data_IF_523770844090
#
_entry.id   IF_523770844090
#
_cell.length_a   1.000
_cell.length_b   1.000
_cell.length_c   1.000
_cell.angle_alpha   90.00
_cell.angle_beta   90.00
_cell.angle_gamma   90.00
#
_symmetry.space_group_name_H-M   'P 1'
#
loop_
_entity.id
_entity.type
_entity.pdbx_description
1 polymer ?
#
# COMPACT_ATOMS: atom_id res chain seq x y z
N UNK A 1 8.06 -16.78 -17.75
CA UNK A 1 9.05 -16.32 -16.19
C UNK A 1 8.97 -15.04 -16.28
N UNK A 2 8.66 -13.72 -16.99
CA UNK A 2 8.80 -12.46 -16.79
C UNK A 2 7.60 -11.86 -16.20
N UNK A 3 6.75 -12.11 -15.62
CA UNK A 3 5.40 -11.54 -15.14
C UNK A 3 5.33 -11.22 -14.18
N UNK A 4 6.44 -11.17 -13.17
CA UNK A 4 6.89 -11.09 -11.47
C UNK A 4 7.98 -9.87 -11.02
N UNK A 5 8.75 -9.54 -12.31
CA UNK A 5 9.27 -8.35 -12.40
C UNK A 5 8.68 -7.20 -12.42
N UNK A 6 7.35 -7.01 -12.99
CA UNK A 6 6.93 -5.85 -13.31
C UNK A 6 5.76 -5.12 -12.12
N UNK A 7 5.33 -5.75 -10.96
CA UNK A 7 4.79 -5.23 -10.07
C UNK A 7 5.56 -4.22 -9.44
N UNK A 8 6.98 -4.16 -9.19
CA UNK A 8 7.04 -4.02 -7.66
C UNK A 8 7.73 -2.55 -7.66
N UNK A 9 8.27 -1.77 -9.11
CA UNK A 9 8.73 -0.31 -9.43
C UNK A 9 7.22 0.38 -9.50
N UNK A 10 6.47 -0.04 -10.44
CA UNK A 10 4.70 0.48 -10.52
C UNK A 10 4.05 0.62 -8.86
N UNK A 11 4.43 -0.72 -7.61
CA UNK A 11 3.47 -0.70 -6.19
C UNK A 11 4.23 0.52 -5.58
N UNK A 12 5.62 0.76 -5.81
CA UNK A 12 6.37 1.98 -5.56
C UNK A 12 5.52 3.30 -6.01
N UNK A 13 5.88 3.21 -7.00
CA UNK A 13 5.55 4.64 -7.88
C UNK A 13 3.74 4.91 -7.31
N UNK A 14 3.39 3.84 -7.51
CA UNK A 14 2.09 4.23 -7.33
C UNK A 14 1.15 4.32 -5.96
N UNK A 15 1.81 3.92 -4.56
CA UNK A 15 1.48 4.59 -3.31
C UNK A 15 1.68 6.24 -3.27
N UNK A 16 2.88 6.77 -3.96
CA UNK A 16 3.25 8.09 -3.72
C UNK A 16 2.36 9.21 -4.25
N UNK A 17 1.51 8.70 -5.05
CA UNK A 17 0.36 9.26 -5.44
C UNK A 17 -1.40 9.33 -4.64
N UNK A 18 -1.60 8.86 -4.44
CA UNK A 18 -3.16 8.10 -3.85
C UNK A 18 -4.01 8.88 -3.18
N UNK A 19 -3.93 10.35 -2.87
CA UNK A 19 -4.50 11.27 -2.12
C UNK A 19 -4.79 12.63 -2.15
N UNK A 20 -3.33 13.23 -2.61
CA UNK A 20 -3.15 14.67 -3.12
C UNK A 20 -4.02 15.40 -3.81
N UNK A 21 -4.78 14.33 -5.08
CA UNK A 21 -5.53 14.86 -5.98
C UNK A 21 -6.62 14.56 -6.00
N UNK A 22 -7.11 14.42 -5.08
CA UNK A 22 -9.06 14.29 -4.85
C UNK A 22 -9.15 15.82 -4.16
N UNK A 23 -8.54 16.46 -3.91
CA UNK A 23 -9.03 17.36 -2.93
C UNK A 23 -7.61 19.14 -3.29
N UNK A 24 -6.78 18.82 -4.18
CA UNK A 24 -5.98 19.95 -5.05
C UNK A 24 -6.51 20.57 -6.26
N UNK A 25 -7.12 21.72 -5.94
CA UNK A 25 -7.98 21.89 -7.82
C UNK A 25 -7.04 22.34 -8.90
N UNK A 26 -7.42 21.04 -9.30
CA UNK A 26 -6.94 21.58 -10.84
C UNK A 26 -6.57 22.46 -11.68
N UNK A 27 -4.98 22.57 -11.55
CA UNK A 27 -4.24 23.40 -12.38
C UNK A 27 -2.70 22.80 -12.77
N UNK A 28 -2.30 22.00 -13.96
CA UNK A 28 -1.21 21.81 -14.61
C UNK A 28 -1.15 20.12 -13.90
N UNK A 29 -0.52 19.85 -15.33
CA UNK A 29 -0.09 18.69 -16.04
C UNK A 29 0.90 17.56 -14.74
N UNK A 30 1.08 17.96 -13.89
CA UNK A 30 1.48 17.23 -12.75
C UNK A 30 0.28 16.43 -12.43
N UNK A 31 -0.66 15.94 -12.79
CA UNK A 31 -1.98 16.06 -11.96
C UNK A 31 -2.10 14.39 -12.11
N UNK A 32 -1.88 14.44 -14.03
CA UNK A 32 -1.48 13.24 -14.59
C UNK A 32 -1.12 12.25 -14.11
N UNK A 33 0.61 12.85 -13.90
CA UNK A 33 1.00 11.47 -13.24
C UNK A 33 0.63 10.80 -11.98
N UNK A 34 0.58 11.67 -11.26
CA UNK A 34 -0.26 11.45 -9.92
C UNK A 34 -1.52 10.78 -9.44
N UNK A 35 -2.19 11.24 -10.36
CA UNK A 35 -3.16 10.34 -10.27
C UNK A 35 -3.33 8.78 -11.19
N UNK A 36 -2.08 8.50 -12.38
CA UNK A 36 -1.53 7.82 -13.15
C UNK A 36 -1.01 6.62 -11.97
N UNK A 37 -0.52 7.06 -10.91
CA UNK A 37 -0.12 6.34 -9.72
C UNK A 37 -1.16 5.92 -8.91
N UNK A 38 -1.81 6.79 -8.47
CA UNK A 38 -2.80 6.38 -7.63
C UNK A 38 -3.54 4.94 -8.38
N UNK A 39 -4.14 4.90 -9.53
CA UNK A 39 -4.70 4.21 -9.95
C UNK A 39 -4.68 2.73 -10.13
N UNK A 40 -2.80 2.93 -10.88
CA UNK A 40 -1.94 1.68 -10.71
C UNK A 40 -1.86 1.03 -9.42
N UNK A 41 -1.67 1.69 -8.12
CA UNK A 41 -1.74 1.31 -6.53
C UNK A 41 -2.71 0.29 -6.78
N UNK A 42 -4.17 0.83 -6.72
CA UNK A 42 -5.56 0.74 -6.25
C UNK A 42 -5.82 -0.91 -7.29
N UNK A 43 -5.08 -0.69 -8.20
CA UNK A 43 -5.14 -2.25 -9.47
C UNK A 43 -3.99 -2.97 -9.12
N UNK A 44 -2.94 -2.80 -8.93
CA UNK A 44 -1.69 -3.15 -8.85
C UNK A 44 -1.41 -3.96 -7.36
N UNK A 45 -1.69 -3.04 -6.49
CA UNK A 45 -1.65 -3.92 -4.84
C UNK A 45 -2.88 -5.08 -4.68
N UNK A 46 -3.84 -5.08 -4.87
CA UNK A 46 -4.62 -5.97 -4.70
C UNK A 46 -4.23 -7.27 -5.95
N UNK A 47 -4.07 -6.89 -6.92
CA UNK A 47 -3.58 -8.01 -8.44
C UNK A 47 -2.02 -8.53 -7.39
N UNK A 48 -1.48 -7.96 -6.86
CA UNK A 48 -0.07 -8.78 -5.95
C UNK A 48 -0.52 -9.60 -5.04
N UNK A 49 -1.31 -8.68 -3.86
CA UNK A 49 -1.75 -9.78 -3.14
C UNK A 49 -2.33 -11.42 -3.22
N UNK A 50 -3.51 -11.12 -4.38
CA UNK A 50 -3.96 -12.45 -5.39
C UNK A 50 -3.39 -12.78 -5.65
N UNK A 51 -1.96 -12.55 -6.78
CA UNK A 51 -1.42 -13.45 -7.40
C UNK A 51 -0.14 -14.18 -5.93
N UNK A 52 -0.17 -13.34 -5.24
CA UNK A 52 0.91 -13.74 -3.86
C UNK A 52 0.43 -14.91 -3.42
N UNK A 53 -0.86 -14.76 -2.96
CA UNK A 53 -2.00 -15.95 -2.30
C UNK A 53 -2.42 -17.32 -3.19
N UNK A 54 -2.34 -17.11 -4.81
CA UNK A 54 -2.32 -18.28 -5.45
C UNK A 54 -0.97 -18.93 -5.52
N UNK A 55 0.34 -18.11 -5.52
CA UNK A 55 1.75 -18.72 -5.48
C UNK A 55 2.26 -19.57 -4.35
N UNK A 56 1.35 -19.13 -3.42
CA UNK A 56 1.81 -19.94 -1.65
C UNK A 56 0.24 -20.70 -1.37
N UNK A 57 -0.52 -21.52 -1.83
CA UNK A 57 -1.49 -21.91 -1.99
C UNK A 57 -1.60 -23.27 -1.23
N UNK A 58 -0.65 -23.82 -1.01
CA UNK A 58 -0.19 -24.68 0.30
C UNK A 58 -0.33 -24.12 1.64
N UNK A 59 -0.02 -23.11 2.18
CA UNK A 59 -0.12 -23.23 2.92
C UNK A 59 -1.17 -21.63 3.86
N UNK A 60 -1.22 -22.16 4.61
CA UNK A 60 -2.42 -22.12 5.65
C UNK A 60 -2.50 -20.46 5.74
N UNK A 61 -3.89 -19.83 5.26
CA UNK A 61 -4.22 -18.98 5.28
C UNK A 61 -5.88 -18.42 5.69
N UNK A 62 -5.98 -17.25 6.15
CA UNK A 62 -7.08 -16.76 6.80
C UNK A 62 -8.14 -16.40 5.94
N UNK A 63 -8.02 -16.12 4.92
CA UNK A 63 -8.56 -15.21 3.60
C UNK A 63 -8.36 -16.05 2.35
N UNK A 64 -9.60 -16.21 1.26
CA UNK A 64 -9.44 -17.02 -0.18
C UNK A 64 -8.40 -15.66 -0.91
N UNK A 65 -8.05 -16.07 -1.97
CA UNK A 65 -7.52 -15.47 -3.12
C UNK A 65 -8.17 -14.08 -2.95
N UNK A 66 -9.64 -14.43 -3.52
CA UNK A 66 -10.66 -13.26 -4.27
C UNK A 66 -10.59 -12.32 -2.77
N UNK A 67 -10.78 -12.39 -1.46
CA UNK A 67 -10.57 -11.59 -0.58
C UNK A 67 -9.42 -10.78 0.09
N UNK A 68 -8.57 -11.30 -0.64
CA UNK A 68 -7.19 -10.75 -0.71
C UNK A 68 -6.83 -9.53 -1.83
N UNK A 69 -7.69 -9.64 -2.82
CA UNK A 69 -8.30 -8.37 -3.76
C UNK A 69 -9.15 -7.87 -3.29
N UNK A 70 -10.32 -8.06 -3.09
CA UNK A 70 -11.23 -7.48 -2.71
C UNK A 70 -11.78 -6.75 -1.72
N UNK A 71 -11.01 -7.20 -0.49
CA UNK A 71 -10.97 -6.30 0.45
C UNK A 71 -10.60 -4.71 0.75
N UNK A 72 -9.24 -4.66 -0.47
CA UNK A 72 -9.80 -3.26 -0.50
C UNK A 72 -10.62 -2.27 -1.28
N UNK A 73 -11.75 -2.24 -0.89
CA UNK A 73 -12.98 -2.24 -1.50
C UNK A 73 -14.51 -1.91 -1.22
N UNK A 74 -14.10 -2.65 -0.10
CA UNK A 74 -14.86 -2.72 0.82
C UNK A 74 -14.83 -1.77 2.63
N UNK A 75 -15.41 -0.46 2.55
CA UNK A 75 -14.71 0.33 3.79
C UNK A 75 -14.39 -0.51 5.03
N UNK A 76 -14.87 -1.10 5.67
CA UNK A 76 -15.22 -1.98 7.03
C UNK A 76 -13.98 -2.95 7.04
N UNK A 77 -13.60 -3.75 5.75
CA UNK A 77 -12.45 -4.65 5.54
C UNK A 77 -11.55 -4.10 5.33
N UNK A 78 -11.54 -3.02 4.24
CA UNK A 78 -10.09 -1.91 3.72
C UNK A 78 -9.08 -1.57 5.24
N UNK A 79 -10.03 -1.36 6.43
CA UNK A 79 -9.38 -1.27 7.38
C UNK A 79 -8.52 -2.01 8.48
N UNK A 80 -8.59 -3.25 7.46
CA UNK A 80 -7.91 -4.43 8.71
C UNK A 80 -7.35 -5.93 7.80
N UNK A 81 -8.37 -5.94 6.58
CA UNK A 81 -7.57 -7.21 6.14
C UNK A 81 -6.78 -7.11 5.55
N UNK A 82 -6.30 -6.11 4.88
CA UNK A 82 -4.92 -6.22 3.80
C UNK A 82 -3.55 -6.57 4.94
N UNK A 83 -3.98 -5.69 6.17
CA UNK A 83 -3.21 -6.03 6.98
C UNK A 83 -2.81 -7.32 7.20
N UNK A 84 -4.09 -8.45 7.46
CA UNK A 84 -3.86 -9.87 7.88
C UNK A 84 -3.37 -10.39 6.95
N UNK A 85 -3.61 -10.18 5.16
CA UNK A 85 -3.33 -10.51 4.23
C UNK A 85 -1.47 -10.66 4.04
N UNK A 86 -1.26 -9.22 4.22
CA UNK A 86 0.40 -9.35 4.06
C UNK A 86 1.06 -9.75 5.20
N UNK A 87 -0.02 -9.62 6.76
CA UNK A 87 1.18 -10.78 7.53
C UNK A 87 1.08 -11.69 7.33
N UNK A 88 -0.02 -12.73 6.79
CA UNK A 88 -0.15 -14.05 6.86
C UNK A 88 1.07 -14.59 5.52
N UNK A 89 0.89 -13.77 4.53
CA UNK A 89 1.77 -13.74 3.56
C UNK A 89 3.55 -13.53 3.62
N UNK A 90 3.45 -13.13 4.63
CA UNK A 90 5.33 -13.18 5.82
C UNK A 90 5.43 -14.51 6.33
N UNK A 91 4.47 -14.85 7.04
CA UNK A 91 4.21 -15.54 8.72
C UNK A 91 4.94 -17.67 7.24
N UNK A 92 3.99 -17.33 5.88
CA UNK A 92 4.50 -18.53 4.98
C UNK A 92 5.85 -19.22 4.93
N UNK A 93 6.87 -18.58 5.24
CA UNK A 93 8.22 -19.15 5.33
C UNK A 93 9.25 -19.23 6.59
N UNK A 94 8.46 -17.59 7.38
CA UNK A 94 9.45 -17.83 8.85
C UNK A 94 8.50 -16.30 9.39
N UNK A 95 8.25 -16.98 10.57
CA UNK A 95 7.69 -15.59 11.50
C UNK A 95 9.14 -15.10 12.10
N UNK A 96 9.13 -13.68 11.83
CA UNK A 96 9.99 -12.98 12.17
C UNK A 96 9.30 -11.59 12.84
N UNK A 97 9.45 -11.31 14.20
CA UNK A 97 8.89 -10.48 14.85
C UNK A 97 9.36 -8.53 14.20
N UNK A 98 10.72 -9.07 13.58
CA UNK A 98 10.96 -7.94 12.98
C UNK A 98 9.82 -7.37 11.31
N UNK A 99 10.02 -8.60 10.88
CA UNK A 99 9.05 -8.24 9.45
C UNK A 99 7.30 -8.06 10.06
N UNK A 100 7.17 -8.50 11.05
CA UNK A 100 5.60 -7.86 11.73
C UNK A 100 5.55 -6.41 12.17
N UNK A 101 6.42 -6.30 12.86
CA UNK A 101 6.92 -4.59 13.00
C UNK A 101 6.42 -3.96 11.91
N UNK A 102 7.44 -4.69 10.91
CA UNK A 102 7.85 -3.46 9.26
C UNK A 102 6.14 -3.01 8.90
N UNK A 103 5.39 -4.28 9.11
CA UNK A 103 3.77 -4.46 8.09
C UNK A 103 3.46 -3.98 9.33
N UNK A 104 3.07 -3.57 10.70
CA UNK A 104 2.37 -2.81 11.51
C UNK A 104 2.33 -1.47 11.45
N UNK A 105 3.98 -0.93 10.97
CA UNK A 105 4.03 0.65 10.77
C UNK A 105 3.73 1.12 9.72
N UNK A 106 4.19 -0.21 8.56
CA UNK A 106 3.59 0.15 7.21
C UNK A 106 1.71 0.67 7.15
N UNK A 107 1.28 -0.36 8.29
CA UNK A 107 -0.20 -0.36 7.98
C UNK A 107 -0.64 1.26 8.85
N UNK A 108 -0.23 1.39 10.10
CA UNK A 108 -0.48 2.39 10.63
C UNK A 108 -0.05 4.19 9.98
N UNK A 109 1.03 3.70 9.41
CA UNK A 109 1.26 5.38 8.35
C UNK A 109 0.40 4.95 7.10
N UNK A 110 -0.08 4.10 7.00
CA UNK A 110 -1.38 4.54 5.49
C UNK A 110 -2.24 4.55 6.08
N UNK A 111 -2.74 4.05 7.34
CA UNK A 111 -4.32 4.88 7.95
C UNK A 111 -3.69 6.45 8.11
N UNK A 112 -3.35 6.89 9.04
CA UNK A 112 -2.44 8.15 9.52
C UNK A 112 -2.40 8.95 8.18
N UNK A 113 -2.36 8.68 6.58
CA UNK A 113 -1.85 9.68 5.93
C UNK A 113 -3.33 9.79 4.61
N UNK A 114 -4.45 8.54 5.58
CA UNK A 114 -5.41 8.73 5.19
C UNK A 114 -6.37 9.61 6.13
N UNK A 115 -6.07 9.64 6.75
CA UNK A 115 -6.56 10.12 8.18
C UNK A 115 -6.47 11.70 7.68
N UNK A 116 -4.74 12.19 7.67
CA UNK A 116 -4.55 13.13 7.71
C UNK A 116 -5.26 14.07 6.20
N UNK A 117 -5.49 13.22 5.35
CA UNK A 117 -6.78 13.94 4.01
C UNK A 117 -7.76 14.32 4.39
N UNK A 118 -8.18 13.95 5.03
CA UNK A 118 -10.03 14.12 5.94
C UNK A 118 -10.01 15.45 6.17
N UNK A 119 -8.87 16.10 6.98
CA UNK A 119 -8.62 17.69 7.91
C UNK A 119 -9.27 18.84 6.49
N UNK A 120 -9.42 19.03 5.34
CA UNK A 120 -9.84 19.68 4.57
C UNK A 120 -11.22 19.82 4.62
N UNK A 121 -11.76 18.95 5.50
CA UNK A 121 -13.41 19.01 4.46
C UNK A 121 -13.46 19.54 6.41
N UNK A 122 -13.19 19.79 7.15
CA UNK A 122 -13.48 20.81 8.45
C UNK A 122 -13.17 21.97 8.74
N UNK A 123 -13.23 22.33 7.38
CA UNK A 123 -13.89 24.01 7.26
C UNK A 123 -12.72 25.25 8.22
N UNK A 124 -11.58 24.91 9.08
CA UNK A 124 -10.43 25.62 9.44
C UNK A 124 -9.70 26.27 8.60
N UNK A 125 -9.70 27.70 8.91
CA UNK A 125 -8.45 28.57 8.16
C UNK A 125 -7.24 28.34 8.18
N UNK A 126 -6.78 27.68 7.34
CA UNK A 126 -5.53 26.93 7.36
C UNK A 126 -4.83 28.21 7.17
N UNK A 127 -3.45 28.95 7.39
CA UNK A 127 -2.31 29.84 7.50
C UNK A 127 -2.13 29.31 5.87
N UNK A 128 -1.28 30.48 5.11
CA UNK A 128 -0.62 29.42 4.13
C UNK A 128 0.67 28.91 4.66
N UNK A 129 1.49 29.16 5.59
CA UNK A 129 2.02 28.37 6.45
C UNK A 129 2.06 27.04 6.82
N UNK A 130 1.07 26.81 7.34
CA UNK A 130 0.32 25.73 8.59
C UNK A 130 0.22 25.01 7.01
N UNK A 131 -0.39 25.28 6.14
CA UNK A 131 -1.08 24.36 4.69
C UNK A 131 1.02 23.81 4.16
N UNK A 132 1.02 24.44 4.13
CA UNK A 132 3.09 23.87 4.07
C UNK A 132 3.43 23.00 4.76
N UNK A 133 3.68 23.03 5.62
CA UNK A 133 3.97 22.59 7.13
C UNK A 133 2.83 21.22 7.05
N UNK A 134 1.75 20.89 6.78
CA UNK A 134 0.79 20.30 6.84
C UNK A 134 1.08 19.26 5.58
N UNK A 135 1.63 19.64 4.17
CA UNK A 135 1.67 18.86 3.32
C UNK A 135 3.26 18.22 3.67
N UNK A 136 4.42 18.63 4.02
CA UNK A 136 5.21 17.97 4.35
C UNK A 136 4.74 16.79 5.17
N UNK A 137 4.35 17.51 6.60
CA UNK A 137 4.36 15.89 7.22
C UNK A 137 3.60 14.97 6.77
N UNK A 138 2.22 15.00 5.81
CA UNK A 138 1.48 13.86 5.34
C UNK A 138 2.71 13.53 4.17
N UNK A 139 3.37 14.20 3.24
CA UNK A 139 4.52 13.74 2.61
C UNK A 139 5.22 12.75 2.69
N UNK A 140 5.76 13.00 4.03
CA UNK A 140 7.01 12.40 4.51
C UNK A 140 6.14 10.93 5.12
N UNK A 141 4.76 11.09 5.66
CA UNK A 141 4.23 9.93 6.50
C UNK A 141 3.93 9.09 4.88
N UNK A 142 3.60 9.30 3.99
CA UNK A 142 3.22 8.75 2.32
C UNK A 142 4.50 8.42 1.89
N UNK A 143 5.55 8.92 2.13
CA UNK A 143 6.85 8.25 1.74
C UNK A 143 7.75 7.20 2.73
N UNK A 144 7.07 7.17 3.90
CA UNK A 144 7.37 6.37 4.79
C UNK A 144 7.12 4.97 4.80
N UNK A 145 5.53 5.25 4.42
CA UNK A 145 4.35 4.20 4.14
C UNK A 145 4.80 3.10 2.74
N UNK A 146 5.10 4.23 1.74
CA UNK A 146 5.54 3.41 0.25
C UNK A 146 7.21 2.73 0.38
N UNK A 147 7.79 3.49 0.98
CA UNK A 147 8.68 2.34 1.33
C UNK A 147 8.91 0.93 2.25
N UNK A 148 8.18 1.29 3.58
CA UNK A 148 7.43 0.00 3.91
C UNK A 148 7.05 -0.98 3.38
N UNK A 149 6.09 -0.44 2.60
CA UNK A 149 5.54 -1.83 1.39
C UNK A 149 6.19 -2.06 0.57
N UNK A 150 7.19 -1.36 0.02
CA UNK A 150 8.19 -1.73 -1.20
C UNK A 150 9.07 -3.06 -0.43
N UNK A 151 9.40 -2.74 0.20
CA UNK A 151 10.28 -4.00 1.13
C UNK A 151 9.20 -4.65 1.72
N UNK A 152 8.23 -4.66 2.20
CA UNK A 152 7.26 -6.14 2.56
C UNK A 152 6.78 -6.74 0.77
N UNK A 153 6.64 -6.06 0.04
CA UNK A 153 6.29 -6.79 -1.49
C UNK A 153 7.60 -7.51 -2.05
N UNK A 154 8.87 -7.05 -1.73
CA UNK A 154 10.19 -7.37 -2.52
C UNK A 154 10.40 -8.72 -1.46
N UNK A 155 10.22 -8.50 -0.01
CA UNK A 155 10.13 -9.82 1.20
C UNK A 155 9.72 -10.70 0.33
N UNK A 156 8.33 -10.59 0.31
CA UNK A 156 7.67 -11.27 -0.35
C UNK A 156 7.86 -11.93 -1.29
N UNK A 157 8.39 -11.39 -2.26
CA UNK A 157 8.21 -12.14 -3.56
C UNK A 157 9.93 -12.87 -3.84
N UNK A 158 10.66 -11.97 -2.98
CA UNK A 158 12.09 -13.05 -3.05
C UNK A 158 11.38 -14.48 -2.32
N UNK A 159 11.01 -14.11 -1.13
CA UNK A 159 10.61 -16.13 -0.68
C UNK A 159 9.89 -16.53 -1.24
N UNK A 160 8.59 -16.01 -2.10
CA UNK A 160 7.99 -16.74 -3.05
C UNK A 160 8.80 -17.66 -4.06
N UNK A 161 9.61 -16.54 -4.69
CA UNK A 161 10.44 -16.81 -5.89
C UNK A 161 11.48 -18.55 -5.16
N UNK A 162 11.92 -18.96 -4.37
CA UNK A 162 12.60 -19.38 -3.41
C UNK A 162 11.80 -20.81 -3.54
N UNK A 163 10.51 -20.73 -3.25
CA UNK A 163 9.82 -21.72 -3.09
C UNK A 163 9.56 -22.16 -4.90
N UNK A 164 10.29 -22.23 -5.48
CA UNK A 164 10.11 -22.37 -7.25
C UNK A 164 11.33 -23.15 -7.41
N UNK A 165 12.38 -22.56 -6.56
CA UNK A 165 13.65 -23.13 -7.16
C UNK A 165 14.57 -23.82 -6.12
N UNK A 166 14.12 -24.05 -4.98
CA UNK A 166 14.80 -25.12 -4.03
C UNK A 166 13.62 -26.13 -3.73
#
# INVERSE_FOLDING_TARGET
MEHFAFPLAVVVALQLGIFPLLLAGQRDGADGLALLLVTGTVVLLPCWAYRARLATNAAFHRHSPGMAAGCWFIPVAGLYVPLRVVADLLRVRRRSAGWTAVVLVWWWTWLATALLTLEPLHGGAVTPVGAVEWHLVRGGAQLVSAALLTLVVLRVTVDIRKLWYG
#
